data_IF_012345217970
#
_entry.id   IF_012345217970
#
_cell.length_a   1.000
_cell.length_b   1.000
_cell.length_c   1.000
_cell.angle_alpha   90.00
_cell.angle_beta   90.00
_cell.angle_gamma   90.00
#
_symmetry.space_group_name_H-M   'P 1'
#
loop_
_entity.id
_entity.type
_entity.pdbx_description
1 polymer ?
#
# COMPACT_ATOMS: atom_id res chain seq x y z
N UNK A 1 0.89 -11.85 10.81
CA UNK A 1 0.74 -10.57 11.29
C UNK A 1 -0.59 -10.34 10.11
N UNK A 2 -1.47 -9.14 10.73
CA UNK A 2 -2.70 -9.73 9.56
C UNK A 2 -2.38 -7.95 8.95
N UNK A 3 -2.85 -7.87 8.02
CA UNK A 3 -2.64 -6.40 7.07
C UNK A 3 -4.22 -5.85 6.81
N UNK A 4 -4.51 -5.18 6.24
CA UNK A 4 -5.05 -4.20 5.48
C UNK A 4 -5.00 -5.21 4.03
N UNK A 5 -6.24 -5.00 3.32
CA UNK A 5 -6.09 -5.48 1.70
C UNK A 5 -7.00 -5.10 1.07
N UNK A 6 -6.47 -4.16 -0.19
CA UNK A 6 -7.14 -3.25 -1.32
C UNK A 6 -6.85 -3.11 -2.24
N UNK A 7 -7.64 -3.95 -3.52
CA UNK A 7 -6.74 -3.57 -4.69
C UNK A 7 -7.37 -2.49 -5.07
N UNK A 8 -8.08 -1.39 -4.51
CA UNK A 8 -7.79 0.38 -4.54
C UNK A 8 -8.32 1.20 -3.62
N UNK A 9 -7.72 2.05 -3.31
CA UNK A 9 -7.78 3.03 -2.31
C UNK A 9 -8.39 4.20 -2.99
N UNK A 10 -9.26 5.13 -3.27
CA UNK A 10 -9.11 6.48 -3.80
C UNK A 10 -8.17 7.69 -3.30
N UNK A 11 -8.33 8.74 -3.24
CA UNK A 11 -7.75 9.82 -3.07
C UNK A 11 -7.75 10.44 -1.62
N UNK A 12 -9.31 9.92 -1.03
CA UNK A 12 -9.52 10.20 0.00
C UNK A 12 -9.38 8.72 1.24
N UNK A 13 -8.58 8.33 0.84
CA UNK A 13 -8.56 6.74 1.81
C UNK A 13 -9.32 5.93 2.10
N UNK A 14 -10.13 5.74 0.93
CA UNK A 14 -11.38 5.09 0.83
C UNK A 14 -11.05 3.64 0.42
N UNK A 15 -11.13 2.80 0.59
CA UNK A 15 -11.04 1.58 0.26
C UNK A 15 -12.16 0.96 -1.27
N UNK A 16 -12.56 1.41 -2.33
CA UNK A 16 -13.39 1.56 -3.79
C UNK A 16 -13.38 -0.03 -4.47
N UNK A 17 -12.80 -0.89 -3.87
CA UNK A 17 -12.31 -2.26 -4.47
C UNK A 17 -11.65 -3.21 -3.77
N UNK A 18 -11.41 -4.45 -3.91
CA UNK A 18 -11.49 -5.70 -2.72
C UNK A 18 -10.86 -5.23 -1.56
N UNK A 19 -11.62 -4.55 -0.61
CA UNK A 19 -11.65 -4.48 0.57
C UNK A 19 -11.59 -5.73 1.18
N UNK A 20 -10.63 -5.86 2.16
CA UNK A 20 -10.50 -7.39 2.88
C UNK A 20 -9.05 -7.25 3.62
N UNK A 21 -9.06 -8.23 4.44
CA UNK A 21 -7.53 -8.45 5.10
C UNK A 21 -6.54 -9.71 4.88
N UNK A 22 -5.05 -9.72 4.74
CA UNK A 22 -4.46 -10.48 4.39
C UNK A 22 -3.46 -11.21 5.64
N UNK A 23 -3.20 -12.41 6.01
CA UNK A 23 -2.31 -12.38 6.62
C UNK A 23 -1.01 -12.97 6.64
N UNK A 24 -0.03 -12.20 6.61
CA UNK A 24 1.47 -12.34 6.10
C UNK A 24 1.84 -14.02 6.49
N UNK A 25 2.16 -14.50 5.11
CA UNK A 25 2.71 -15.81 5.62
C UNK A 25 4.42 -16.26 5.01
N UNK A 26 5.46 -16.66 5.80
CA UNK A 26 6.72 -17.01 5.38
C UNK A 26 7.67 -15.31 5.21
N UNK A 27 7.97 -14.62 4.43
CA UNK A 27 9.02 -13.76 4.57
C UNK A 27 8.00 -12.60 3.63
N UNK A 28 6.35 -12.51 3.59
CA UNK A 28 5.49 -10.96 3.72
C UNK A 28 5.54 -10.44 4.53
N UNK A 29 5.72 -9.49 4.30
CA UNK A 29 5.43 -8.30 4.86
C UNK A 29 3.80 -7.22 4.60
N UNK A 30 3.28 -6.28 5.35
CA UNK A 30 2.43 -5.82 4.69
C UNK A 30 3.20 -4.36 4.09
N UNK A 31 2.06 -4.35 2.81
CA UNK A 31 2.92 -2.73 2.34
C UNK A 31 1.71 -1.88 2.39
N UNK A 32 1.83 -0.54 2.14
CA UNK A 32 1.22 0.55 1.62
C UNK A 32 1.51 0.78 0.37
N UNK A 33 0.97 1.15 -1.07
CA UNK A 33 1.66 1.72 -1.98
C UNK A 33 0.41 3.50 -2.20
N UNK A 34 1.50 4.22 -2.37
CA UNK A 34 0.39 5.36 -2.85
C UNK A 34 0.95 5.93 -4.16
N UNK A 35 0.11 6.45 -5.15
CA UNK A 35 0.19 6.57 -6.47
C UNK A 35 -0.01 8.39 -6.31
N UNK A 36 0.54 9.10 -7.05
CA UNK A 36 0.70 10.71 -6.73
C UNK A 36 1.08 11.34 -8.41
N UNK A 37 -0.42 11.56 -8.84
CA UNK A 37 -0.67 12.55 -10.19
C UNK A 37 -0.33 14.39 -9.76
N UNK A 38 0.83 14.48 -10.72
CA UNK A 38 0.83 15.99 -10.47
C UNK A 38 1.03 16.37 -8.98
N UNK A 39 2.10 15.67 -8.02
CA UNK A 39 2.15 15.73 -6.62
C UNK A 39 0.94 15.26 -5.82
N UNK A 40 -0.19 15.47 -6.46
CA UNK A 40 -1.34 15.05 -5.65
C UNK A 40 -1.81 13.70 -5.30
N UNK A 41 -2.53 13.05 -4.61
CA UNK A 41 -2.49 11.95 -4.06
C UNK A 41 -3.45 11.09 -5.20
N UNK A 42 -3.70 10.20 -5.87
CA UNK A 42 -4.24 9.87 -7.27
C UNK A 42 -4.86 8.84 -6.61
N UNK A 43 -4.53 7.84 -6.32
CA UNK A 43 -5.16 6.32 -5.43
C UNK A 43 -4.16 5.60 -4.86
N UNK A 44 -4.64 4.14 -4.25
CA UNK A 44 -3.44 3.71 -3.73
C UNK A 44 -3.86 2.06 -3.53
N UNK A 45 -2.92 1.74 -2.51
CA UNK A 45 -3.10 -0.03 -2.56
C UNK A 45 -2.71 -0.77 -1.25
N UNK A 46 -2.98 -1.79 -0.58
CA UNK A 46 -2.67 -1.77 0.82
C UNK A 46 -2.74 -4.18 0.10
N UNK A 47 -2.00 -4.16 1.47
CA UNK A 47 -1.72 -5.86 1.59
C UNK A 47 -0.84 -6.61 1.65
N UNK A 48 -0.46 -7.50 1.21
CA UNK A 48 0.36 -8.57 1.84
C UNK A 48 1.38 -8.93 0.48
N UNK A 49 3.04 -8.68 0.77
CA UNK A 49 3.89 -8.79 -0.20
C UNK A 49 4.90 -9.31 -0.22
N UNK A 50 5.76 -10.62 -0.48
CA UNK A 50 6.99 -11.05 -0.56
C UNK A 50 8.09 -10.15 -0.93
N UNK A 51 7.68 -9.02 -1.97
CA UNK A 51 8.80 -8.10 -2.43
C UNK A 51 8.26 -7.00 -1.73
N UNK A 52 8.69 -6.89 -0.51
CA UNK A 52 8.12 -5.42 0.23
C UNK A 52 9.71 -4.59 0.42
N UNK A 53 9.58 -3.32 0.00
CA UNK A 53 10.74 -2.78 0.14
C UNK A 53 10.54 -1.12 0.04
N UNK A 54 11.15 -0.51 0.76
CA UNK A 54 10.44 1.25 0.71
C UNK A 54 11.40 1.59 -0.03
N UNK A 55 10.39 2.31 -0.97
CA UNK A 55 10.96 2.72 -2.28
C UNK A 55 9.82 4.35 -2.60
N UNK A 56 10.37 5.31 -3.21
CA UNK A 56 10.12 6.06 -3.45
C UNK A 56 10.61 6.46 -5.06
N UNK A 57 9.48 6.39 -6.05
CA UNK A 57 9.83 6.53 -7.67
C UNK A 57 9.30 7.39 -7.77
N UNK A 58 9.69 8.19 -9.05
CA UNK A 58 9.16 9.18 -9.63
C UNK A 58 9.70 9.18 -11.43
N UNK A 59 8.42 9.54 -12.25
CA UNK A 59 8.74 10.08 -13.77
C UNK A 59 7.37 10.46 -13.82
N UNK A 60 7.78 12.00 -14.63
CA UNK A 60 7.45 12.83 -14.98
C UNK A 60 6.19 13.42 -13.95
N UNK A 61 4.90 12.89 -14.31
CA UNK A 61 4.08 13.28 -13.38
C UNK A 61 3.52 12.84 -12.63
N UNK A 62 3.80 11.26 -12.35
CA UNK A 62 3.45 10.39 -11.57
C UNK A 62 4.61 10.17 -10.47
N UNK A 63 4.41 9.85 -9.31
CA UNK A 63 5.34 9.21 -8.22
C UNK A 63 4.53 8.29 -7.50
N UNK A 64 5.45 6.96 -6.82
CA UNK A 64 5.04 6.17 -6.32
C UNK A 64 5.47 5.89 -4.74
N UNK A 65 4.87 5.89 -4.14
CA UNK A 65 5.68 5.88 -2.76
C UNK A 65 5.01 4.00 -2.25
N UNK A 66 5.93 3.65 -2.04
CA UNK A 66 6.02 2.01 -1.65
C UNK A 66 6.44 2.17 -0.27
N UNK A 67 5.62 1.47 1.02
CA UNK A 67 6.05 1.78 2.59
C UNK A 67 6.18 0.64 3.13
N UNK A 68 6.64 -0.27 3.67
CA UNK A 68 6.83 -1.75 4.27
C UNK A 68 6.73 -1.37 6.00
N UNK A 69 5.84 -2.49 6.11
CA UNK A 69 5.80 -2.71 7.66
C UNK A 69 5.96 -4.21 7.95
N UNK A 70 6.00 -4.57 9.11
CA UNK A 70 6.31 -5.66 10.24
C UNK A 70 5.91 -5.72 11.31
N UNK A 71 6.15 -4.41 12.31
CA UNK A 71 5.91 -4.25 13.53
C UNK A 71 4.82 -4.59 14.52
N UNK A 72 3.61 -3.99 13.76
CA UNK A 72 1.94 -4.08 14.21
C UNK A 72 1.11 -4.39 13.08
N UNK A 73 0.30 -5.27 13.45
CA UNK A 73 -1.67 -5.35 12.59
C UNK A 73 -1.51 -4.71 12.22
N UNK A 74 -2.35 -4.81 11.07
CA UNK A 74 -2.85 -3.22 10.35
C UNK A 74 -2.24 -2.10 10.26
N UNK A 75 -0.61 -1.86 10.08
CA UNK A 75 0.02 -1.12 10.05
C UNK A 75 0.35 -0.50 8.68
N UNK A 76 0.14 -1.01 7.78
CA UNK A 76 -0.22 -0.48 6.76
C UNK A 76 -1.13 0.26 6.26
N UNK A 77 -1.96 1.02 7.13
CA UNK A 77 -2.57 2.07 6.87
C UNK A 77 -2.53 3.16 6.27
N UNK A 78 -3.34 3.59 4.98
CA UNK A 78 -3.50 4.35 4.08
C UNK A 78 -3.19 5.75 4.46
#
# INVERSE_FOLDING_TARGET
LICFECDRINASGICVSGESFCQTQGSQQCYVRKVYEDDTISHGYQGCSSICIDMWLFSHHVAVDLKCCHDSSFCNKF
#
